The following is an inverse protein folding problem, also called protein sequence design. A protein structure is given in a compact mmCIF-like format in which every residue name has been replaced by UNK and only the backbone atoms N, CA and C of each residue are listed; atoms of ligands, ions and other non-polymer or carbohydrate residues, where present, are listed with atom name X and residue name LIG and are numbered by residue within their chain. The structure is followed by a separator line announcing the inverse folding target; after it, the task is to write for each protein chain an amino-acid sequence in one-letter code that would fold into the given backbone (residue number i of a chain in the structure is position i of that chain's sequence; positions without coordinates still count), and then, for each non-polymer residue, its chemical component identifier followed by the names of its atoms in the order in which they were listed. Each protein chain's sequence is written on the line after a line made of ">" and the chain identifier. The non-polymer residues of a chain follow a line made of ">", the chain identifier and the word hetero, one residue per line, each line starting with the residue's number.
data_IF_555978568870
#
_entry.id   IF_555978568870
#
_cell.length_a   1.000
_cell.length_b   1.000
_cell.length_c   1.000
_cell.angle_alpha   90.00
_cell.angle_beta   90.00
_cell.angle_gamma   90.00
#
_symmetry.space_group_name_H-M   'P 1'
#
loop_
_entity.id
_entity.type
_entity.pdbx_description
1 polymer ?
#
# COMPACT_ATOMS: atom_id res chain seq x y z
N UNK A 1 5.02 1.54 12.03
CA UNK A 1 5.26 1.64 10.05
C UNK A 1 3.86 1.25 9.65
N UNK A 2 3.19 1.99 8.70
CA UNK A 2 2.01 1.96 8.63
C UNK A 2 1.97 1.31 6.68
N UNK A 3 1.37 0.15 6.36
CA UNK A 3 0.49 0.26 5.13
C UNK A 3 -0.29 0.31 4.53
N UNK A 4 -0.65 1.59 3.57
CA UNK A 4 -2.16 0.89 2.74
C UNK A 4 -1.78 -0.18 1.81
N UNK A 5 -2.52 -1.50 1.98
CA UNK A 5 -3.15 -2.87 0.97
C UNK A 5 -3.56 -1.96 -0.18
N UNK A 6 -2.72 -1.78 -1.37
CA UNK A 6 -3.53 -1.58 -2.67
C UNK A 6 -3.98 -2.86 -3.27
N UNK A 7 -4.29 -3.04 -4.21
CA UNK A 7 -4.92 -4.01 -4.96
C UNK A 7 -5.13 -3.68 -6.31
N UNK A 8 -4.30 -4.48 -7.69
CA UNK A 8 -4.38 -4.02 -9.07
C UNK A 8 -5.93 -4.48 -9.47
N UNK A 9 -6.75 -5.72 -8.63
CA UNK A 9 -7.99 -6.23 -9.07
C UNK A 9 -9.55 -6.51 -8.23
N UNK A 10 -10.03 -6.52 -7.98
CA UNK A 10 -10.61 -7.10 -7.02
C UNK A 10 -10.75 -8.39 -6.54
N UNK A 11 -10.25 -9.51 -7.40
CA UNK A 11 -9.88 -10.60 -7.42
C UNK A 11 -8.26 -10.94 -6.55
N UNK A 12 -7.35 -10.11 -6.46
CA UNK A 12 -6.24 -9.95 -5.49
C UNK A 12 -6.36 -9.13 -4.33
N UNK A 13 -7.87 -8.56 -4.23
CA UNK A 13 -8.22 -7.78 -2.94
C UNK A 13 -9.02 -8.99 -2.37
N UNK A 14 -10.21 -10.05 -3.41
CA UNK A 14 -10.70 -11.03 -2.50
C UNK A 14 -10.23 -11.92 -2.03
N UNK A 15 -8.72 -12.56 -2.51
CA UNK A 15 -7.94 -13.72 -2.30
C UNK A 15 -7.20 -13.24 -0.71
N UNK A 16 -6.69 -11.32 -1.09
CA UNK A 16 -6.24 -11.43 0.38
C UNK A 16 -7.67 -11.11 1.47
N UNK A 17 -8.80 -11.13 1.43
CA UNK A 17 -9.68 -11.11 2.56
C UNK A 17 -10.09 -12.32 2.93
N UNK A 18 -9.98 -13.64 1.93
CA UNK A 18 -10.10 -14.81 2.42
C UNK A 18 -9.26 -15.52 3.11
N UNK A 19 -7.50 -14.95 2.93
CA UNK A 19 -6.77 -15.20 3.61
C UNK A 19 -6.50 -14.70 4.97
N UNK A 20 -7.31 -13.40 4.99
CA UNK A 20 -7.42 -13.06 6.78
C UNK A 20 -8.46 -13.83 7.38
N UNK A 21 -9.56 -14.05 6.58
CA UNK A 21 -11.04 -14.49 7.08
C UNK A 21 -11.64 -13.51 6.86
N UNK A 22 -11.76 -12.70 6.52
CA UNK A 22 -12.82 -11.27 6.06
C UNK A 22 -13.11 -11.21 4.87
N UNK A 23 -13.72 -12.60 4.20
CA UNK A 23 -14.11 -12.47 3.23
C UNK A 23 -15.51 -12.12 2.96
N UNK A 24 -16.47 -12.39 3.96
CA UNK A 24 -17.53 -12.16 4.45
C UNK A 24 -17.83 -10.58 4.80
N UNK A 25 -17.26 -9.89 4.95
CA UNK A 25 -16.70 -8.53 5.13
C UNK A 25 -17.22 -7.43 4.07
N UNK A 26 -18.14 -6.73 4.23
CA UNK A 26 -18.34 -5.65 2.74
C UNK A 26 -17.01 -4.51 2.45
N UNK A 27 -16.46 -4.81 1.81
CA UNK A 27 -15.52 -3.70 0.81
C UNK A 27 -15.89 -2.87 0.18
N UNK A 28 -15.31 -1.57 -0.06
CA UNK A 28 -15.93 -0.35 -0.54
C UNK A 28 -14.38 -0.71 -1.50
N UNK A 29 -14.44 -1.03 -2.55
CA UNK A 29 -13.25 -0.77 -3.53
C UNK A 29 -13.85 0.54 -4.58
N UNK A 30 -12.49 1.03 -4.51
CA UNK A 30 -12.19 2.33 -5.72
C UNK A 30 -10.74 1.95 -6.55
N UNK A 31 -10.93 2.85 -7.48
CA UNK A 31 -10.05 2.70 -8.58
C UNK A 31 -9.76 4.21 -8.50
N UNK A 32 -8.29 3.85 -8.06
CA UNK A 32 -7.26 5.33 -7.70
C UNK A 32 -6.16 5.15 -9.09
N UNK A 33 -5.19 6.18 -9.54
CA UNK A 33 -3.71 6.42 -9.77
C UNK A 33 -3.12 6.03 -8.78
N UNK A 34 -1.93 4.88 -9.20
CA UNK A 34 -1.04 4.60 -8.59
C UNK A 34 -0.42 5.88 -8.25
N UNK A 35 -0.10 6.71 -8.92
CA UNK A 35 0.25 7.94 -8.14
C UNK A 35 0.03 8.69 -7.27
N UNK A 36 -1.45 8.87 -7.00
CA UNK A 36 -1.87 9.94 -6.54
C UNK A 36 -2.35 9.11 -5.21
N UNK A 37 -1.80 8.10 -5.06
CA UNK A 37 -2.20 6.74 -4.20
C UNK A 37 -0.97 7.66 -3.19
N UNK A 38 0.38 7.54 -4.24
CA UNK A 38 1.63 8.02 -3.31
C UNK A 38 2.10 9.28 -2.97
N UNK A 39 1.50 10.01 -4.09
CA UNK A 39 1.64 11.35 -3.93
C UNK A 39 0.63 12.55 -2.96
N UNK A 40 -0.31 11.93 -2.97
CA UNK A 40 -1.41 12.49 -1.90
C UNK A 40 -2.26 12.28 -0.94
N UNK A 41 -2.23 10.18 -1.14
CA UNK A 41 -2.87 10.01 -0.17
C UNK A 41 -2.14 9.25 0.93
N UNK A 42 -0.90 9.04 0.84
CA UNK A 42 0.30 8.58 1.75
C UNK A 42 0.28 9.67 2.69
N UNK A 43 0.90 11.12 2.04
CA UNK A 43 0.56 12.58 3.04
C UNK A 43 -0.67 12.75 3.65
N UNK A 44 -1.53 11.72 3.38
CA UNK A 44 -2.40 12.38 4.89
C UNK A 44 -2.58 11.53 5.63
N UNK A 45 -2.09 10.50 5.53
CA UNK A 45 -1.78 9.74 6.94
C UNK A 45 -1.30 9.97 8.15
N UNK A 46 -1.48 10.09 9.40
CA UNK A 46 -0.66 10.23 10.43
C UNK A 46 0.57 9.87 10.96
N UNK A 47 1.55 9.91 9.76
CA UNK A 47 3.11 9.64 9.89
C UNK A 47 3.40 8.81 8.55
N UNK A 48 4.93 8.12 8.88
CA UNK A 48 5.15 7.21 7.67
C UNK A 48 4.36 5.94 6.95
N UNK A 49 3.83 5.65 5.77
CA UNK A 49 3.34 4.62 5.78
C UNK A 49 3.60 4.55 4.29
N UNK A 50 3.75 3.21 3.99
CA UNK A 50 3.96 2.88 2.44
C UNK A 50 2.75 2.06 1.74
N UNK A 51 3.22 1.30 0.73
CA UNK A 51 2.50 0.97 -0.17
C UNK A 51 2.66 -0.49 -0.20
N UNK A 52 1.23 -1.77 -0.03
CA UNK A 52 1.81 -3.00 -0.28
C UNK A 52 1.11 -2.95 -1.42
N UNK A 53 1.00 -3.58 -2.77
CA UNK A 53 0.08 -3.96 -3.85
C UNK A 53 0.55 -5.43 -3.86
N UNK A 54 -1.16 -5.59 -4.27
CA UNK A 54 -0.98 -7.06 -4.17
C UNK A 54 -0.60 -8.11 -2.79
N UNK A 55 -0.50 -7.31 -2.07
CA UNK A 55 -0.19 -8.25 -0.72
C UNK A 55 -0.30 -9.51 -0.46
N UNK A 56 0.48 -10.34 -0.24
CA UNK A 56 0.06 -11.88 -0.12
C UNK A 56 -0.45 -12.88 -1.69
N UNK A 57 -0.35 -12.12 -2.85
CA UNK A 57 -0.58 -12.30 -4.16
C UNK A 57 1.00 -13.74 -4.44
N UNK A 58 0.32 -14.49 -4.70
CA UNK A 58 1.40 -16.02 -5.37
C UNK A 58 2.42 -15.75 -6.26
N UNK A 59 1.48 -14.66 -7.44
CA UNK A 59 2.33 -13.96 -8.33
C UNK A 59 3.43 -12.70 -8.42
N UNK A 60 3.90 -12.56 -6.90
CA UNK A 60 4.43 -11.40 -6.65
C UNK A 60 3.91 -10.25 -6.88
N UNK A 61 3.48 -9.63 -5.38
CA UNK A 61 3.77 -8.45 -4.80
C UNK A 61 4.76 -7.72 -4.86
N UNK A 62 4.10 -6.05 -4.43
CA UNK A 62 5.44 -5.23 -4.24
C UNK A 62 5.03 -4.39 -3.59
N UNK A 63 6.14 -3.74 -2.74
CA UNK A 63 6.39 -2.85 -2.07
C UNK A 63 6.91 -1.79 -2.23
N UNK A 64 6.33 -0.51 -1.76
CA UNK A 64 6.67 1.08 -1.89
C UNK A 64 6.89 1.64 -0.89
N UNK A 65 8.17 1.41 0.16
CA UNK A 65 8.45 2.26 1.17
C UNK A 65 8.18 3.24 0.76
N UNK A 66 8.26 3.94 2.19
CA UNK A 66 7.81 5.66 2.33
C UNK A 66 9.40 6.22 2.09
N UNK A 67 9.75 5.94 1.21
CA UNK A 67 11.49 6.81 1.01
C UNK A 67 11.49 8.12 -0.28
N UNK A 68 12.45 8.59 0.17
CA UNK A 68 12.90 9.72 -1.02
C UNK A 68 12.78 9.05 -2.30
N UNK A 69 11.75 9.65 -3.10
CA UNK A 69 11.67 9.03 -4.94
C UNK A 69 10.61 8.14 -5.28
N UNK A 70 9.93 7.67 -3.69
CA UNK A 70 8.72 6.90 -3.68
C UNK A 70 7.58 7.27 -3.49
N UNK A 71 7.72 8.00 -2.48
CA UNK A 71 6.52 9.49 -1.57
C UNK A 71 6.90 10.69 -2.18
N UNK A 72 5.88 11.57 -1.40
CA UNK A 72 7.21 13.16 -1.45
C UNK A 72 8.11 13.37 -0.30
N UNK A 73 8.65 14.29 -0.35
CA UNK A 73 10.27 13.93 0.29
C UNK A 73 9.62 14.57 1.55
N UNK A 74 8.88 15.61 2.19
CA UNK A 74 7.90 15.99 3.43
C UNK A 74 7.40 14.85 3.81
N UNK A 75 7.17 13.63 3.35
CA UNK A 75 6.68 12.19 4.32
C UNK A 75 7.83 11.27 4.03
N UNK A 76 8.80 11.21 3.35
CA UNK A 76 10.10 10.05 3.02
C UNK A 76 10.73 9.92 4.76
N UNK A 77 10.42 8.88 5.08
CA UNK A 77 11.45 7.82 5.82
C UNK A 77 13.18 8.22 5.42
N UNK A 78 14.03 8.61 6.14
CA UNK A 78 15.61 8.31 5.87
C UNK A 78 14.75 6.71 6.82
N UNK A 79 15.55 5.77 6.10
CA UNK A 79 15.45 4.41 6.55
C UNK A 79 16.95 4.05 6.90
N UNK A 80 17.91 4.89 6.91
CA UNK A 80 19.14 4.92 7.64
C UNK A 80 19.62 3.56 6.87
N UNK A 81 20.83 4.20 6.05
CA UNK A 81 21.18 3.05 5.51
C UNK A 81 22.42 2.81 6.87
N UNK A 82 22.60 1.77 7.21
CA UNK A 82 23.25 0.68 8.36
C UNK A 82 24.78 0.31 7.64
N UNK A 83 25.34 1.82 8.17
CA UNK A 83 26.99 1.69 7.85
C UNK A 83 27.53 0.75 8.73
#
# INVERSE_FOLDING_TARGET
>A
MRWICAFSDEEALSRFAWARGDAEREWVYQTVLGARLLDVMVPLLPGPAGVALDAGSEDGGMLFPPVAGIVPDAVAVDLGGMR
#
